data_IF_457665180547
#
_entry.id   IF_457665180547
#
_cell.length_a   1.000
_cell.length_b   1.000
_cell.length_c   1.000
_cell.angle_alpha   90.00
_cell.angle_beta   90.00
_cell.angle_gamma   90.00
#
_symmetry.space_group_name_H-M   'P 1'
#
loop_
_entity.id
_entity.type
_entity.pdbx_description
1 polymer ?
#
# COMPACT_ATOMS: atom_id res chain seq x y z
N UNK A 1 40.90 23.70 -5.36
CA UNK A 1 42.05 23.74 -4.89
C UNK A 1 42.85 23.35 -5.87
N UNK A 2 44.15 23.89 -6.32
CA UNK A 2 44.91 24.20 -7.64
C UNK A 2 45.24 22.76 -7.72
N UNK A 3 45.49 22.25 -9.35
CA UNK A 3 46.56 21.65 -9.18
C UNK A 3 47.78 21.65 -9.52
N UNK A 4 48.32 22.76 -8.77
CA UNK A 4 49.66 23.24 -9.04
C UNK A 4 50.29 22.26 -7.54
N UNK A 5 49.36 21.51 -6.63
CA UNK A 5 49.68 20.42 -5.64
C UNK A 5 50.68 19.12 -5.69
N UNK A 6 49.92 18.65 -7.13
CA UNK A 6 50.04 17.33 -7.60
C UNK A 6 51.66 16.78 -8.32
N UNK A 7 52.53 18.31 -8.25
CA UNK A 7 53.67 18.20 -9.50
C UNK A 7 54.70 18.14 -8.01
N UNK A 8 54.61 18.23 -6.66
CA UNK A 8 55.63 17.97 -6.23
C UNK A 8 56.10 16.46 -5.71
N UNK A 9 55.58 15.59 -6.11
CA UNK A 9 55.42 14.49 -5.19
C UNK A 9 56.06 13.09 -6.52
N UNK A 10 56.40 13.60 -7.86
CA UNK A 10 57.33 12.83 -8.87
C UNK A 10 56.32 11.54 -9.26
N UNK A 11 55.27 11.76 -9.30
CA UNK A 11 54.04 10.17 -9.87
C UNK A 11 54.39 10.46 -11.16
N UNK A 12 55.31 9.86 -11.87
CA UNK A 12 54.59 9.34 -13.30
C UNK A 12 54.01 8.19 -13.80
N UNK A 13 52.65 8.28 -13.52
CA UNK A 13 51.53 7.32 -13.57
C UNK A 13 50.53 8.02 -14.57
N UNK A 14 50.79 7.46 -15.69
CA UNK A 14 49.78 7.75 -16.67
C UNK A 14 48.62 7.36 -16.47
N UNK A 15 47.87 7.00 -15.77
CA UNK A 15 46.38 6.67 -15.35
C UNK A 15 45.57 7.47 -16.93
N UNK A 16 45.54 7.19 -17.88
CA UNK A 16 44.50 7.78 -18.76
C UNK A 16 43.06 8.16 -18.67
N UNK A 17 42.92 8.56 -17.32
CA UNK A 17 41.13 8.49 -17.13
C UNK A 17 40.51 8.73 -18.50
N UNK A 18 39.70 8.50 -19.02
CA UNK A 18 39.32 8.45 -20.74
C UNK A 18 38.47 9.27 -20.17
N UNK A 19 38.03 10.49 -21.13
CA UNK A 19 37.26 11.26 -20.93
C UNK A 19 35.89 11.53 -21.08
N UNK A 20 35.00 10.61 -21.30
CA UNK A 20 34.01 10.10 -20.96
C UNK A 20 33.49 9.83 -19.51
N UNK A 21 34.07 9.83 -18.82
CA UNK A 21 33.61 10.07 -17.10
C UNK A 21 33.51 11.43 -16.71
N UNK A 22 33.80 12.34 -17.26
CA UNK A 22 33.64 13.69 -16.68
C UNK A 22 32.00 14.21 -16.99
N UNK A 23 30.99 13.41 -17.44
CA UNK A 23 29.66 13.66 -17.65
C UNK A 23 29.09 12.58 -16.92
N UNK A 24 29.43 12.01 -15.48
CA UNK A 24 27.98 11.95 -14.55
C UNK A 24 27.36 12.77 -14.50
N UNK A 25 26.27 13.04 -15.08
CA UNK A 25 25.46 14.12 -14.51
C UNK A 25 24.73 13.78 -13.57
N UNK A 26 24.39 14.45 -12.49
CA UNK A 26 23.48 14.79 -11.33
C UNK A 26 22.28 14.82 -11.67
N UNK A 27 22.09 13.61 -11.99
CA UNK A 27 20.66 13.82 -12.28
C UNK A 27 20.13 13.36 -11.27
N UNK A 28 19.04 14.61 -11.12
CA UNK A 28 18.29 14.60 -10.08
C UNK A 28 17.31 13.13 -9.51
N UNK A 29 17.87 13.07 -8.20
CA UNK A 29 17.34 11.80 -8.09
C UNK A 29 15.94 11.55 -7.92
N UNK A 30 15.00 12.53 -8.40
CA UNK A 30 13.78 12.53 -8.94
C UNK A 30 13.80 11.69 -10.26
N UNK A 31 14.39 12.32 -11.74
CA UNK A 31 13.87 11.71 -12.55
C UNK A 31 13.94 10.19 -12.79
N UNK A 32 14.89 9.26 -11.91
CA UNK A 32 14.98 7.75 -11.85
C UNK A 32 13.31 7.12 -11.34
N UNK A 33 13.20 8.14 -9.80
CA UNK A 33 11.66 7.76 -9.16
C UNK A 33 10.37 7.53 -10.04
N UNK A 34 10.73 9.17 -10.18
CA UNK A 34 9.54 8.89 -11.76
C UNK A 34 9.02 7.95 -12.49
N UNK A 35 10.54 8.16 -12.82
CA UNK A 35 10.34 6.56 -14.16
C UNK A 35 9.71 5.24 -13.39
N UNK A 36 10.15 4.89 -12.64
CA UNK A 36 9.90 3.73 -11.75
C UNK A 36 8.38 3.53 -11.45
N UNK A 37 7.70 5.00 -10.87
CA UNK A 37 6.39 5.12 -10.60
C UNK A 37 5.23 5.31 -11.84
N UNK A 38 5.93 6.01 -12.93
CA UNK A 38 5.26 6.16 -14.07
C UNK A 38 4.66 4.92 -14.54
N UNK A 39 4.40 3.77 -14.96
CA UNK A 39 4.28 2.49 -15.15
C UNK A 39 2.88 2.20 -14.26
N UNK A 40 3.56 2.25 -13.38
CA UNK A 40 2.11 1.80 -12.29
C UNK A 40 1.00 3.21 -12.26
N UNK A 41 1.30 4.14 -12.62
CA UNK A 41 0.52 5.03 -12.83
C UNK A 41 -0.26 4.72 -14.33
N UNK A 42 0.31 4.85 -15.12
CA UNK A 42 -0.38 4.42 -16.70
C UNK A 42 -1.30 3.39 -16.34
N UNK A 43 -0.47 1.84 -15.68
CA UNK A 43 -1.51 0.99 -15.57
C UNK A 43 -2.96 1.07 -14.91
N UNK A 44 -2.95 2.00 -13.74
CA UNK A 44 -3.59 2.15 -12.96
C UNK A 44 -4.88 3.13 -13.95
N UNK A 45 -4.72 4.17 -14.76
CA UNK A 45 -5.19 4.71 -15.65
C UNK A 45 -5.89 4.38 -16.81
N UNK A 46 -5.12 2.72 -17.12
CA UNK A 46 -5.70 2.37 -18.64
C UNK A 46 -6.71 0.90 -17.43
N UNK A 47 -6.41 0.58 -16.52
CA UNK A 47 -7.55 -0.20 -15.78
C UNK A 47 -8.71 0.74 -15.52
N UNK A 48 -8.82 1.76 -14.64
CA UNK A 48 -9.95 2.89 -14.91
C UNK A 48 -10.38 2.67 -16.17
N UNK A 49 -9.75 3.59 -17.03
CA UNK A 49 -10.20 3.58 -18.56
C UNK A 49 -11.08 2.47 -19.04
N UNK A 50 -10.26 1.54 -18.81
CA UNK A 50 -11.12 -0.11 -19.17
C UNK A 50 -12.79 0.14 -18.13
N UNK A 51 -12.38 0.00 -16.83
CA UNK A 51 -13.91 -0.14 -16.03
C UNK A 51 -15.10 0.80 -16.48
N UNK A 52 -13.95 2.07 -16.52
CA UNK A 52 -15.53 2.96 -17.69
C UNK A 52 -16.00 3.44 -18.75
N UNK A 53 -14.94 2.70 -19.61
CA UNK A 53 -15.36 2.75 -20.78
C UNK A 53 -16.21 0.72 -20.93
N UNK A 54 -16.16 0.29 -19.83
CA UNK A 54 -17.11 -0.86 -20.25
C UNK A 54 -19.23 -0.75 -19.36
N UNK A 55 -18.56 0.30 -18.37
CA UNK A 55 -19.44 0.69 -17.65
C UNK A 55 -20.53 1.45 -18.72
N UNK A 56 -19.50 2.19 -19.64
CA UNK A 56 -20.20 3.72 -19.90
C UNK A 56 -20.59 2.75 -21.66
N UNK A 57 -20.39 2.13 -22.23
CA UNK A 57 -20.82 0.88 -23.01
C UNK A 57 -21.47 0.13 -22.82
N UNK A 58 -21.96 -0.31 -21.57
CA UNK A 58 -23.20 -0.48 -21.31
C UNK A 58 -24.12 0.31 -21.36
N UNK A 59 -24.10 1.23 -20.40
CA UNK A 59 -25.09 2.57 -20.56
C UNK A 59 -25.29 2.80 -22.07
N UNK A 60 -24.85 3.58 -22.66
CA UNK A 60 -24.88 3.66 -24.48
C UNK A 60 -25.34 2.08 -25.04
N UNK A 61 -24.98 1.03 -25.11
CA UNK A 61 -25.53 0.25 -26.05
C UNK A 61 -26.45 -0.64 -25.21
N UNK A 62 -26.66 -0.64 -23.96
CA UNK A 62 -28.02 -1.35 -23.52
C UNK A 62 -29.40 -0.58 -23.68
N UNK A 63 -30.42 -0.97 -24.26
CA UNK A 63 -31.39 -0.11 -24.56
C UNK A 63 -32.06 -0.13 -22.87
N UNK A 64 -31.91 1.22 -22.19
CA UNK A 64 -32.77 1.16 -20.98
C UNK A 64 -34.44 1.29 -21.28
N UNK A 65 -35.20 0.92 -20.54
CA UNK A 65 -36.56 0.84 -20.29
C UNK A 65 -36.81 0.46 -19.02
N UNK A 66 -36.68 1.89 -18.23
CA UNK A 66 -36.84 2.03 -17.22
C UNK A 66 -38.92 1.95 -17.04
N UNK A 67 -39.17 1.60 -15.71
CA UNK A 67 -40.64 1.23 -15.64
C UNK A 67 -40.55 0.76 -14.05
N UNK A 68 -41.81 1.70 -13.24
CA UNK A 68 -41.72 1.44 -11.90
C UNK A 68 -41.42 0.29 -10.97
N UNK A 69 -41.86 -1.20 -11.85
CA UNK A 69 -41.59 -2.49 -11.49
C UNK A 69 -39.81 -2.78 -11.47
N UNK A 70 -39.38 -2.46 -12.24
CA UNK A 70 -38.29 -2.99 -12.46
C UNK A 70 -36.90 -1.80 -11.67
N UNK A 71 -37.68 -0.75 -11.10
CA UNK A 71 -37.03 0.17 -10.04
C UNK A 71 -36.84 0.06 -8.79
N UNK A 72 -38.19 -1.34 -8.57
CA UNK A 72 -39.02 -1.27 -7.05
C UNK A 72 -37.38 -2.08 -6.34
N UNK A 73 -37.78 -2.28 -5.20
CA UNK A 73 -36.37 -2.96 -4.70
C UNK A 73 -36.67 -4.34 -4.35
N UNK A 74 -35.70 -5.20 -4.91
CA UNK A 74 -36.12 -6.41 -4.88
C UNK A 74 -36.68 -7.11 -3.23
N UNK A 75 -38.02 -7.34 -3.12
CA UNK A 75 -38.61 -8.37 -1.84
C UNK A 75 -39.63 -9.30 -2.62
N UNK A 76 -38.89 -10.11 -2.91
CA UNK A 76 -40.15 -11.06 -3.37
C UNK A 76 -41.41 -10.79 -4.14
N UNK A 77 -41.34 -9.31 -5.06
CA UNK A 77 -42.79 -8.81 -5.43
C UNK A 77 -43.66 -7.99 -4.68
N UNK A 78 -43.01 -7.49 -3.18
CA UNK A 78 -43.47 -6.77 -2.38
C UNK A 78 -42.80 -5.53 -2.20
N UNK A 79 -43.88 -4.10 -1.89
CA UNK A 79 -42.98 -3.29 -1.20
C UNK A 79 -42.58 -2.88 0.33
N UNK A 80 -41.38 -2.73 0.31
CA UNK A 80 -40.72 -3.36 1.61
C UNK A 80 -41.10 -2.65 2.57
N UNK A 81 -41.77 -3.75 3.59
CA UNK A 81 -42.10 -3.08 4.86
C UNK A 81 -41.85 -2.55 5.97
N UNK A 82 -40.30 -2.54 5.85
CA UNK A 82 -39.76 -2.22 6.89
C UNK A 82 -38.68 -1.00 6.47
N UNK A 83 -38.38 -0.20 8.06
CA UNK A 83 -37.20 0.94 7.40
C UNK A 83 -35.78 0.08 7.48
N UNK A 84 -34.83 0.22 6.31
CA UNK A 84 -33.82 -0.59 6.03
C UNK A 84 -32.61 0.35 7.24
N UNK A 85 -33.00 1.27 8.07
CA UNK A 85 -31.62 1.56 9.17
C UNK A 85 -32.28 0.82 10.00
N UNK A 86 -32.03 -0.04 10.11
CA UNK A 86 -31.55 -1.70 11.38
C UNK A 86 -30.12 -0.75 11.75
N UNK A 87 -29.74 -1.16 13.12
CA UNK A 87 -28.96 -1.34 13.92
C UNK A 87 -27.75 -2.66 13.54
N UNK A 88 -27.31 -2.67 12.70
CA UNK A 88 -25.81 -3.81 12.70
C UNK A 88 -25.42 -4.08 13.72
N UNK A 89 -25.10 -5.62 13.71
CA UNK A 89 -24.33 -5.86 14.73
C UNK A 89 -23.33 -5.45 15.16
N UNK A 90 -22.80 -5.37 16.83
CA UNK A 90 -20.92 -3.98 17.07
C UNK A 90 -20.21 -5.58 16.55
N UNK A 91 -20.72 -6.69 16.43
CA UNK A 91 -19.36 -7.92 16.04
C UNK A 91 -18.26 -7.18 15.02
N UNK A 92 -19.53 -6.78 13.50
CA UNK A 92 -18.36 -5.88 12.42
C UNK A 92 -17.69 -4.77 12.57
N UNK A 93 -17.94 -3.85 13.76
CA UNK A 93 -16.72 -3.12 14.30
C UNK A 93 -15.73 -3.14 15.51
N UNK A 94 -15.73 -4.65 15.53
CA UNK A 94 -14.80 -5.50 16.25
C UNK A 94 -13.76 -5.73 15.10
N UNK A 95 -14.25 -6.53 14.61
CA UNK A 95 -13.43 -7.34 13.88
C UNK A 95 -12.40 -5.95 12.41
N UNK A 96 -13.63 -4.98 12.48
CA UNK A 96 -12.74 -3.71 11.58
C UNK A 96 -11.20 -2.93 12.88
N UNK A 97 -11.69 -2.75 13.88
CA UNK A 97 -10.59 -2.62 14.59
C UNK A 97 -9.91 -3.55 14.83
N UNK A 98 -9.52 -4.78 14.94
CA UNK A 98 -8.96 -5.94 15.24
C UNK A 98 -8.13 -5.58 13.99
N UNK A 99 -8.64 -4.97 12.56
CA UNK A 99 -7.75 -5.61 11.53
C UNK A 99 -7.15 -4.47 11.41
N UNK A 100 -7.44 -3.39 12.02
CA UNK A 100 -6.66 -1.62 12.11
C UNK A 100 -5.61 -2.02 12.49
N UNK A 101 -5.98 -2.86 13.99
CA UNK A 101 -4.66 -3.06 15.41
C UNK A 101 -3.19 -4.18 14.54
N UNK A 102 -3.84 -4.98 13.38
CA UNK A 102 -2.92 -6.09 13.36
C UNK A 102 -2.15 -5.41 11.78
N UNK A 103 -3.26 -4.61 11.25
CA UNK A 103 -2.20 -3.84 9.83
C UNK A 103 -1.18 -2.57 10.43
N UNK A 104 -1.44 -1.93 11.41
CA UNK A 104 -0.78 -1.21 12.17
C UNK A 104 0.49 -1.92 12.51
N UNK A 105 0.66 -3.48 13.09
CA UNK A 105 1.51 -4.06 13.32
C UNK A 105 2.42 -4.29 12.42
N UNK A 106 1.85 -5.05 11.14
CA UNK A 106 2.85 -5.53 9.80
C UNK A 106 3.15 -3.78 9.57
N UNK A 107 2.69 -2.52 9.29
CA UNK A 107 3.58 -1.25 8.86
C UNK A 107 4.90 -1.37 9.64
N UNK A 108 4.75 -1.79 11.32
CA UNK A 108 6.00 -1.87 11.99
C UNK A 108 7.02 -2.95 11.70
N UNK A 109 6.51 -4.12 11.50
CA UNK A 109 7.34 -4.77 11.26
C UNK A 109 7.99 -4.79 9.83
N UNK A 110 7.67 -4.25 9.05
CA UNK A 110 8.53 -3.41 7.95
C UNK A 110 9.32 -3.11 7.54
N UNK A 111 9.84 -1.87 8.27
CA UNK A 111 10.82 -1.34 8.25
C UNK A 111 11.86 -2.21 9.34
N UNK A 112 11.29 -2.96 10.52
CA UNK A 112 12.21 -3.95 11.32
C UNK A 112 12.97 -4.86 10.48
N UNK A 113 11.97 -5.42 9.55
CA UNK A 113 12.77 -6.69 8.62
C UNK A 113 13.57 -6.17 7.96
N UNK A 114 13.19 -4.73 7.28
CA UNK A 114 14.31 -4.32 6.37
C UNK A 114 15.50 -4.10 7.42
N UNK A 115 15.45 -3.46 8.29
CA UNK A 115 16.77 -2.86 8.98
C UNK A 115 17.60 -4.45 9.53
N UNK A 116 16.69 -5.35 9.97
CA UNK A 116 17.39 -6.36 10.83
C UNK A 116 18.60 -6.90 10.90
N UNK A 117 19.91 -6.48 10.04
CA UNK A 117 21.01 -6.71 9.87
C UNK A 117 21.93 -5.95 10.83
N UNK A 118 21.19 -4.81 10.81
CA UNK A 118 21.85 -3.51 11.46
C UNK A 118 21.69 -2.80 13.37
N UNK A 119 20.38 -3.95 13.26
CA UNK A 119 19.91 -3.60 14.17
C UNK A 119 20.77 -3.85 15.76
N UNK A 120 21.25 -5.25 15.58
CA UNK A 120 21.48 -5.97 16.48
C UNK A 120 20.93 -6.79 18.04
N UNK A 121 21.09 -7.51 18.83
CA UNK A 121 20.08 -7.96 19.71
C UNK A 121 19.37 -7.25 20.35
N UNK A 122 19.70 -6.15 20.49
CA UNK A 122 18.51 -5.37 21.10
C UNK A 122 17.10 -4.76 20.67
N UNK A 123 17.55 -4.53 19.12
CA UNK A 123 16.23 -4.18 18.20
C UNK A 123 15.52 -5.80 17.40
N UNK A 124 16.38 -6.59 17.79
CA UNK A 124 15.51 -8.08 17.61
C UNK A 124 14.52 -8.52 18.97
N UNK A 125 15.33 -7.87 20.28
CA UNK A 125 14.38 -7.53 21.38
C UNK A 125 13.79 -7.24 21.74
N UNK A 126 13.43 -5.92 21.06
CA UNK A 126 12.05 -4.82 20.97
C UNK A 126 10.91 -4.84 20.21
N UNK A 127 11.15 -5.69 18.99
CA UNK A 127 10.05 -6.04 18.18
C UNK A 127 9.73 -7.11 18.78
N UNK A 128 10.25 -8.62 19.34
CA UNK A 128 10.20 -9.20 19.87
C UNK A 128 8.89 -9.57 20.83
N UNK A 129 9.45 -7.78 21.67
CA UNK A 129 8.51 -7.62 23.09
C UNK A 129 7.05 -6.85 22.53
N UNK A 130 7.38 -6.11 21.19
CA UNK A 130 6.46 -5.82 20.71
C UNK A 130 5.13 -6.92 20.19
N UNK A 131 5.89 -8.01 19.34
CA UNK A 131 4.74 -8.80 19.07
C UNK A 131 4.14 -9.53 19.99
N UNK A 132 4.93 -9.58 21.16
CA UNK A 132 4.17 -10.74 22.09
C UNK A 132 3.08 -9.87 22.66
N UNK A 133 3.36 -8.51 22.95
CA UNK A 133 2.17 -7.78 23.46
C UNK A 133 0.46 -7.51 22.96
N UNK A 134 1.08 -7.35 21.23
CA UNK A 134 0.23 -7.54 20.53
C UNK A 134 -0.39 -9.03 20.72
N UNK A 135 0.31 -10.05 20.47
CA UNK A 135 -0.08 -11.44 20.41
C UNK A 135 -1.36 -11.77 21.82
N UNK A 136 -0.88 -11.29 22.65
CA UNK A 136 -1.21 -11.41 24.15
C UNK A 136 -2.70 -10.43 23.81
N UNK A 137 -2.87 -9.57 23.65
CA UNK A 137 -4.02 -8.55 23.05
C UNK A 137 -4.61 -9.49 21.81
N UNK A 138 -4.85 -10.01 21.27
CA UNK A 138 -5.22 -10.38 19.84
C UNK A 138 -5.89 -11.70 20.65
N UNK A 139 -5.15 -12.33 21.26
CA UNK A 139 -5.29 -13.95 21.90
C UNK A 139 -6.34 -13.88 22.79
N UNK A 140 -6.27 -12.68 24.07
CA UNK A 140 -7.41 -12.33 24.95
C UNK A 140 -8.68 -11.86 24.13
N UNK A 141 -8.84 -11.15 23.07
CA UNK A 141 -9.51 -10.69 22.12
C UNK A 141 -10.57 -11.80 21.48
N UNK A 142 -9.75 -13.09 21.11
CA UNK A 142 -10.43 -13.91 20.93
C UNK A 142 -11.07 -15.60 21.95
N UNK A 143 -10.37 -15.25 22.61
CA UNK A 143 -10.86 -16.06 24.57
C UNK A 143 -11.95 -15.42 24.81
N UNK A 144 -12.18 -14.13 24.53
CA UNK A 144 -13.57 -13.49 24.80
C UNK A 144 -14.78 -13.29 23.75
N UNK A 145 -14.48 -14.58 22.63
CA UNK A 145 -15.23 -14.69 21.83
C UNK A 145 -15.74 -13.57 20.26
N UNK A 146 -14.99 -12.30 20.77
CA UNK A 146 -15.20 -10.99 19.69
C UNK A 146 -15.17 -11.41 18.33
N UNK A 147 -14.52 -12.72 18.18
CA UNK A 147 -14.88 -13.21 16.92
C UNK A 147 -15.42 -15.25 16.56
N UNK A 148 -16.94 -15.17 17.56
CA UNK A 148 -17.34 -16.22 17.40
C UNK A 148 -18.93 -15.47 16.78
N UNK A 149 -19.16 -17.16 15.44
CA UNK A 149 -20.09 -16.46 14.70
C UNK A 149 -21.04 -17.77 14.86
N UNK A 150 -21.67 -17.60 15.82
CA UNK A 150 -23.13 -17.99 16.15
C UNK A 150 -24.51 -17.24 15.88
#
# INVERSE_FOLDING_TARGET
MSARAALRYGWRGTIHVPAWRAGESKVPMTQPLLAEYFPILVFLGIAGGVAIAMVGGAFLAARQKPYAEKLSTYECGFAPFEDTRHRFDVRFYLVAILFIIFDLEVAFLFPWAIALGGIGWLGFGSMMGFLFVLTVGFLYEWRKGALDWE
#
